data_IF_149608712466
#
_entry.id   IF_149608712466
#
_cell.length_a   1.000
_cell.length_b   1.000
_cell.length_c   1.000
_cell.angle_alpha   90.00
_cell.angle_beta   90.00
_cell.angle_gamma   90.00
#
_symmetry.space_group_name_H-M   'P 1'
#
loop_
_entity.id
_entity.type
_entity.pdbx_description
1 polymer ?
#
# COMPACT_ATOMS: atom_id res chain seq x y z
N UNK A 1 17.43 -11.66 11.01
CA UNK A 1 16.37 -11.76 9.70
C UNK A 1 16.36 -10.77 8.79
N UNK A 2 16.09 -11.25 7.36
CA UNK A 2 16.19 -10.15 6.20
C UNK A 2 14.80 -9.70 5.82
N UNK A 3 14.58 -8.38 5.99
CA UNK A 3 13.22 -7.97 5.37
C UNK A 3 12.80 -8.11 4.30
N UNK A 4 11.74 -8.79 4.29
CA UNK A 4 10.77 -9.04 2.60
C UNK A 4 10.92 -7.07 2.14
N UNK A 5 11.36 -7.31 0.52
CA UNK A 5 10.92 -6.21 0.13
C UNK A 5 9.70 -6.32 -0.60
N UNK A 6 9.12 -5.05 -0.65
CA UNK A 6 8.00 -3.74 -0.72
C UNK A 6 8.02 -3.12 -1.60
N UNK A 7 6.97 -2.68 -2.17
CA UNK A 7 7.10 -1.34 -3.18
C UNK A 7 5.94 -0.87 -1.59
N UNK A 8 6.75 0.18 -1.77
CA UNK A 8 5.99 1.16 -0.82
C UNK A 8 5.43 2.74 -1.34
N UNK A 9 4.60 3.39 -0.98
CA UNK A 9 4.06 4.37 -1.32
C UNK A 9 3.36 5.32 -0.24
N UNK A 10 4.05 6.61 -0.41
CA UNK A 10 3.42 7.37 1.17
C UNK A 10 2.76 8.79 0.05
N UNK A 11 1.13 8.77 0.67
CA UNK A 11 0.54 9.72 -0.06
C UNK A 11 0.90 11.17 0.81
N UNK A 12 1.46 11.45 1.57
CA UNK A 12 1.97 12.74 2.21
C UNK A 12 3.04 11.96 3.17
N UNK A 13 3.49 13.80 3.54
CA UNK A 13 4.54 13.30 5.20
C UNK A 13 3.77 12.94 5.55
N UNK A 14 4.80 12.10 6.87
CA UNK A 14 4.41 11.50 8.19
C UNK A 14 2.92 11.05 8.40
N UNK A 15 3.15 9.09 7.61
CA UNK A 15 1.96 8.59 7.52
C UNK A 15 1.47 8.29 8.29
N UNK A 16 -0.17 8.84 9.05
CA UNK A 16 -0.76 8.20 10.76
C UNK A 16 -1.27 6.72 10.51
N UNK A 17 -1.39 6.11 9.08
CA UNK A 17 -1.95 5.16 8.67
C UNK A 17 -1.02 4.24 8.07
N UNK A 18 -1.33 2.67 8.24
CA UNK A 18 -0.59 2.04 6.42
C UNK A 18 -1.47 1.06 6.17
N UNK A 19 -1.74 1.12 5.24
CA UNK A 19 -2.26 -0.19 4.25
C UNK A 19 -1.66 -1.42 3.53
N UNK A 20 -1.60 -2.58 3.91
CA UNK A 20 -1.24 -3.57 3.18
C UNK A 20 -2.05 -4.17 2.46
N UNK A 21 -1.59 -4.16 1.04
CA UNK A 21 -2.46 -5.28 -0.13
C UNK A 21 -1.98 -6.03 -0.56
N UNK A 22 -2.46 -7.43 -0.45
CA UNK A 22 -1.64 -8.62 -0.57
C UNK A 22 -2.77 -9.34 -1.68
N UNK A 23 -1.76 -9.91 -2.80
CA UNK A 23 -1.84 -9.99 -3.89
C UNK A 23 -2.79 -11.66 -4.05
N UNK A 24 -3.48 -12.01 -4.65
CA UNK A 24 -3.33 -13.36 -5.10
C UNK A 24 -2.51 -14.17 -6.03
N UNK A 25 -2.49 -15.89 -5.73
CA UNK A 25 -1.54 -16.28 -6.68
C UNK A 25 -1.41 -16.00 -7.66
N UNK A 26 -0.06 -16.10 -8.66
CA UNK A 26 0.06 -15.97 -9.81
C UNK A 26 0.24 -14.00 -10.09
N UNK A 27 -0.66 -13.04 -9.39
CA UNK A 27 -0.71 -11.90 -9.66
C UNK A 27 0.71 -10.80 -8.66
N UNK A 28 0.60 -9.59 -8.77
CA UNK A 28 1.44 -8.67 -8.45
C UNK A 28 0.40 -7.49 -7.52
N UNK A 29 1.74 -7.17 -6.66
CA UNK A 29 1.10 -6.31 -5.92
C UNK A 29 0.79 -4.92 -6.42
N UNK A 30 1.76 -4.71 -7.61
CA UNK A 30 1.27 -3.39 -8.43
C UNK A 30 -0.36 -3.74 -9.48
N UNK A 31 -0.62 -4.67 -9.15
CA UNK A 31 -2.14 -4.96 -9.57
C UNK A 31 -3.10 -4.43 -8.79
N UNK A 32 -3.03 -4.67 -7.53
CA UNK A 32 -3.88 -3.60 -6.44
C UNK A 32 -3.95 -2.38 -6.37
N UNK A 33 -2.94 -1.37 -7.55
CA UNK A 33 -3.31 0.00 -7.13
C UNK A 33 -4.21 0.79 -7.78
N UNK A 34 -5.10 0.12 -8.38
CA UNK A 34 -6.25 0.60 -8.87
C UNK A 34 -7.38 0.69 -7.53
N UNK A 35 -7.33 -0.28 -7.10
CA UNK A 35 -8.07 -0.55 -5.52
C UNK A 35 -7.51 0.40 -4.35
N UNK A 36 -6.14 0.73 -4.53
CA UNK A 36 -5.62 1.76 -3.62
C UNK A 36 -6.09 3.18 -3.39
N UNK A 37 -6.06 3.59 -5.07
CA UNK A 37 -6.87 4.97 -5.32
C UNK A 37 -8.05 5.19 -5.54
N UNK A 38 -8.89 4.12 -5.02
CA UNK A 38 -10.07 3.88 -5.07
C UNK A 38 -10.68 4.55 -3.82
N UNK A 39 -9.85 4.12 -2.52
CA UNK A 39 -9.87 4.28 -1.39
C UNK A 39 -10.04 5.84 -0.81
N UNK A 40 -11.02 6.23 -0.27
CA UNK A 40 -11.18 7.44 0.25
C UNK A 40 -10.84 7.82 1.71
N UNK A 41 -9.70 8.42 1.62
CA UNK A 41 -9.17 7.85 3.11
C UNK A 41 -8.86 9.62 3.51
N UNK A 42 -9.44 10.54 2.71
CA UNK A 42 -9.16 11.91 3.13
C UNK A 42 -9.24 12.38 4.36
N UNK A 43 -10.23 11.87 5.38
CA UNK A 43 -10.76 11.83 6.88
C UNK A 43 -9.39 10.89 7.39
N UNK A 44 -8.95 10.44 7.12
CA UNK A 44 -7.84 9.65 8.12
C UNK A 44 -6.45 10.26 8.14
N UNK A 45 -5.86 10.99 6.90
CA UNK A 45 -4.16 12.14 6.18
C UNK A 45 -3.63 11.02 5.29
N UNK A 46 -2.59 11.81 5.47
CA UNK A 46 -1.24 10.84 4.77
C UNK A 46 -1.48 9.34 5.24
N UNK A 47 -1.32 8.40 4.36
CA UNK A 47 -1.29 6.86 4.49
C UNK A 47 0.21 6.36 3.68
N UNK A 48 0.51 5.34 4.21
CA UNK A 48 1.34 4.17 3.38
C UNK A 48 0.79 2.96 3.13
N UNK A 49 1.00 3.00 1.88
CA UNK A 49 0.61 1.55 1.40
C UNK A 49 1.62 0.86 0.83
N UNK A 50 1.58 -0.60 1.05
CA UNK A 50 2.88 -1.23 1.02
C UNK A 50 2.24 -2.64 0.36
N UNK A 51 2.43 -2.92 -1.01
CA UNK A 51 2.30 -3.78 -1.63
C UNK A 51 3.67 -4.85 -1.78
N UNK A 52 3.23 -5.81 -0.52
CA UNK A 52 4.27 -7.37 -1.00
C UNK A 52 4.32 -7.83 -2.35
N UNK A 53 5.71 -8.73 -2.82
CA UNK A 53 6.30 -9.31 -3.36
C UNK A 53 5.05 -11.03 -3.37
#
# INVERSE_FOLDING_TARGET
MKPLKALEVETGQNPVASIILIHGLGASGRDLAPIAQALDLRSIGAVRFIFPN
#
